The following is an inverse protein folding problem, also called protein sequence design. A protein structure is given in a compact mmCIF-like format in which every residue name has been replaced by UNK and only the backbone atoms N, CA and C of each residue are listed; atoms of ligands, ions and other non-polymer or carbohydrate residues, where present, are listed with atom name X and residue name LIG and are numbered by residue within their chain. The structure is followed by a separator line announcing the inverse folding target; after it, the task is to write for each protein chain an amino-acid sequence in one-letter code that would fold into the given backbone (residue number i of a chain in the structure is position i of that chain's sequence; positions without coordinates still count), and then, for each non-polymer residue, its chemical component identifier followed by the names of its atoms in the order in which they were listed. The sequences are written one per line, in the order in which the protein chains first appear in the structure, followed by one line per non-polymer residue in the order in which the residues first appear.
data_IF_890543772957
#
_entry.id   IF_890543772957
#
_cell.length_a   1.000
_cell.length_b   1.000
_cell.length_c   1.000
_cell.angle_alpha   90.00
_cell.angle_beta   90.00
_cell.angle_gamma   90.00
#
_symmetry.space_group_name_H-M   'P 1'
#
loop_
_entity.id
_entity.type
_entity.pdbx_description
1 polymer ?
#
# COMPACT_ATOMS: atom_id res chain seq x y z
N UNK A 1 -12.40 -16.24 -9.90
CA UNK A 1 -10.89 -16.26 -9.47
C UNK A 1 -10.49 -14.52 -9.56
N UNK A 2 -10.28 -14.25 -8.15
CA UNK A 2 -9.70 -12.70 -7.54
C UNK A 2 -8.82 -12.57 -7.86
N UNK A 3 -8.17 -12.03 -9.14
CA UNK A 3 -6.97 -11.60 -9.75
C UNK A 3 -6.17 -10.63 -8.63
N UNK A 4 -5.25 -10.90 -8.45
CA UNK A 4 -4.05 -9.82 -7.40
C UNK A 4 -3.90 -9.34 -8.30
N UNK A 5 -4.01 -7.70 -8.11
CA UNK A 5 -3.33 -6.95 -9.24
C UNK A 5 -2.06 -5.97 -8.02
N UNK A 6 -0.96 -6.66 -9.05
CA UNK A 6 0.35 -6.13 -8.48
C UNK A 6 1.26 -4.98 -9.03
N UNK A 7 1.67 -4.36 -8.61
CA UNK A 7 2.93 -2.91 -9.74
C UNK A 7 3.25 -2.42 -8.48
N UNK A 8 4.48 -1.51 -9.09
CA UNK A 8 5.09 0.00 -8.43
C UNK A 8 4.15 0.97 -7.32
N UNK A 9 4.38 0.85 -5.93
CA UNK A 9 3.87 2.18 -5.12
C UNK A 9 5.45 2.98 -5.51
N UNK A 10 5.56 4.27 -5.89
CA UNK A 10 7.17 4.58 -5.57
C UNK A 10 7.86 3.34 -5.91
N UNK A 11 9.19 3.36 -5.31
CA UNK A 11 10.16 2.47 -5.81
C UNK A 11 10.02 0.70 -5.36
N UNK A 12 8.60 1.04 -4.59
CA UNK A 12 8.53 -0.65 -3.74
C UNK A 12 7.45 -1.03 -4.79
N UNK A 13 7.61 -2.51 -5.01
CA UNK A 13 6.72 -3.60 -5.83
C UNK A 13 5.44 -4.22 -4.89
N UNK A 14 4.73 -3.94 -4.93
CA UNK A 14 3.63 -4.25 -4.02
C UNK A 14 2.90 -5.45 -4.79
N UNK A 15 2.31 -6.40 -4.01
CA UNK A 15 2.16 -7.55 -4.57
C UNK A 15 0.35 -8.06 -4.88
N UNK A 16 -0.21 -7.18 -4.23
CA UNK A 16 -2.03 -6.89 -4.18
C UNK A 16 -2.43 -5.33 -4.01
N UNK A 17 -3.34 -5.21 -4.11
CA UNK A 17 -4.36 -4.15 -4.20
C UNK A 17 -4.68 -3.90 -2.81
N UNK A 18 -4.61 -4.99 -1.81
CA UNK A 18 -4.84 -4.56 -0.07
C UNK A 18 -3.56 -4.11 0.25
N UNK A 19 -1.63 -4.68 -0.27
CA UNK A 19 -0.74 -3.87 0.61
C UNK A 19 -0.78 -2.61 -0.03
N UNK A 20 -1.20 -2.29 -1.31
CA UNK A 20 -1.21 -0.51 -2.18
C UNK A 20 -2.28 -0.13 -0.99
N UNK A 21 -3.73 -0.48 -0.61
CA UNK A 21 -4.04 0.31 0.47
C UNK A 21 -3.50 0.59 1.32
N UNK A 22 -2.81 -0.18 2.49
CA UNK A 22 -2.20 -0.07 3.20
C UNK A 22 -0.74 0.76 2.98
N UNK A 23 -0.57 0.90 2.48
CA UNK A 23 0.80 1.87 2.22
C UNK A 23 0.37 2.96 1.68
N UNK A 24 -1.01 3.08 1.21
CA UNK A 24 -1.46 4.63 1.24
C UNK A 24 -1.96 5.00 2.21
N UNK A 25 -2.32 4.32 3.53
CA UNK A 25 -2.83 4.75 4.75
C UNK A 25 -1.40 5.25 5.32
N UNK A 26 -0.09 4.36 5.76
CA UNK A 26 1.11 4.24 6.07
C UNK A 26 1.55 5.56 5.87
N UNK A 27 1.50 6.14 4.36
CA UNK A 27 1.82 7.36 4.33
C UNK A 27 0.97 8.40 4.54
N UNK A 28 0.01 8.29 4.44
CA UNK A 28 -1.13 9.57 4.96
C UNK A 28 -0.78 9.53 6.20
N UNK A 29 -0.65 8.84 7.15
CA UNK A 29 -0.37 8.77 8.73
C UNK A 29 0.71 9.43 9.01
N UNK A 30 1.86 9.18 7.96
CA UNK A 30 2.82 9.46 8.54
C UNK A 30 3.78 8.63 8.78
N UNK A 31 3.07 7.18 8.62
CA UNK A 31 4.04 6.37 9.78
C UNK A 31 5.36 5.79 8.66
N UNK A 32 6.26 5.72 9.47
CA UNK A 32 7.65 5.55 8.58
C UNK A 32 7.40 3.85 8.73
N UNK A 33 7.36 3.06 7.28
CA UNK A 33 7.48 1.58 6.77
C UNK A 33 8.23 1.49 5.92
N UNK A 34 9.00 0.21 5.85
CA UNK A 34 9.25 -0.83 5.03
C UNK A 34 8.84 -2.30 4.54
N UNK A 35 9.01 -2.32 2.93
CA UNK A 35 8.49 -3.21 2.37
C UNK A 35 9.16 -4.68 2.32
N UNK A 36 8.65 -5.67 2.56
CA UNK A 36 9.71 -6.92 2.03
C UNK A 36 10.99 -6.86 2.87
N UNK A 37 11.48 -5.79 3.96
CA UNK A 37 13.01 -5.59 4.29
C UNK A 37 13.74 -6.64 4.50
N UNK A 38 13.26 -7.67 5.83
CA UNK A 38 13.84 -8.84 6.27
C UNK A 38 12.89 -10.17 5.66
N UNK A 39 13.90 -11.29 5.66
CA UNK A 39 13.32 -12.49 5.61
C UNK A 39 13.71 -13.56 6.85
N UNK A 40 12.87 -13.81 7.31
CA UNK A 40 13.56 -14.75 8.49
C UNK A 40 12.88 -16.46 8.41
N UNK A 41 14.26 -17.08 8.66
CA UNK A 41 13.81 -18.68 8.73
C UNK A 41 13.12 -19.10 9.81
N UNK A 42 12.36 -19.90 9.76
CA UNK A 42 11.27 -20.20 10.44
C UNK A 42 11.53 -22.03 10.59
N UNK A 43 12.51 -22.32 10.07
CA UNK A 43 12.85 -23.81 9.98
C UNK A 43 12.29 -24.42 9.08
N UNK A 44 11.31 -24.71 8.41
CA UNK A 44 10.45 -25.04 7.32
C UNK A 44 10.59 -24.28 6.42
N UNK A 45 10.37 -22.85 6.26
CA UNK A 45 10.58 -22.18 5.03
C UNK A 45 11.09 -20.61 5.32
N UNK A 46 11.31 -19.98 4.45
CA UNK A 46 12.01 -18.76 4.93
C UNK A 46 10.34 -17.74 4.66
N UNK A 47 9.92 -16.93 5.84
CA UNK A 47 9.25 -16.13 5.95
C UNK A 47 9.63 -14.56 5.58
N UNK A 48 8.75 -14.16 4.54
CA UNK A 48 8.97 -12.52 4.63
C UNK A 48 7.45 -11.65 5.17
N UNK A 49 7.55 -10.74 5.72
CA UNK A 49 6.29 -10.69 6.59
C UNK A 49 6.40 -8.91 5.19
N UNK A 50 5.27 -8.55 5.28
CA UNK A 50 4.57 -7.24 3.68
C UNK A 50 5.05 -6.45 4.38
N UNK A 51 4.87 -5.61 5.96
CA UNK A 51 5.54 -4.74 6.32
C UNK A 51 6.65 -4.54 7.39
N UNK A 52 7.26 -3.86 7.74
CA UNK A 52 7.94 -3.28 8.68
C UNK A 52 7.86 -1.77 8.89
N UNK A 53 6.87 -1.74 10.43
CA UNK A 53 6.65 -0.34 10.99
C UNK A 53 7.94 0.08 12.21
N UNK A 54 8.51 1.55 11.54
CA UNK A 54 9.31 2.00 12.72
C UNK A 54 9.15 3.16 13.50
N UNK A 55 9.54 3.26 14.64
CA UNK A 55 9.06 4.80 15.66
C UNK A 55 10.02 5.77 14.58
N UNK A 56 9.83 6.91 15.28
CA UNK A 56 10.48 8.38 15.10
C UNK A 56 12.28 8.20 15.33
N UNK A 57 12.56 7.47 15.99
CA UNK A 57 13.86 6.85 16.16
C UNK A 57 14.62 5.50 14.98
N UNK A 58 13.55 5.53 14.26
CA UNK A 58 14.21 4.22 13.36
C UNK A 58 14.44 3.01 13.79
N UNK A 59 13.73 2.27 15.28
CA UNK A 59 13.65 1.23 16.14
C UNK A 59 12.12 0.53 15.48
N UNK A 60 12.74 -0.75 14.90
CA UNK A 60 11.15 -1.53 14.30
C UNK A 60 10.18 -1.82 15.96
N UNK A 61 9.40 -1.43 15.50
CA UNK A 61 8.09 -1.65 16.57
C UNK A 61 7.11 -2.83 16.37
N UNK A 62 6.76 -2.98 15.06
CA UNK A 62 6.58 -4.63 15.08
C UNK A 62 6.47 -4.42 13.10
N UNK A 63 6.43 -5.76 13.14
CA UNK A 63 5.89 -6.58 11.61
C UNK A 63 4.27 -6.51 11.19
N UNK A 64 3.85 -6.19 9.97
CA UNK A 64 2.67 -6.27 9.55
C UNK A 64 2.26 -7.16 8.37
N UNK A 65 1.00 -8.29 8.22
CA UNK A 65 0.96 -9.09 7.65
C UNK A 65 -0.46 -8.78 6.77
N UNK A 66 -0.35 -8.60 5.92
CA UNK A 66 -1.82 -8.25 4.94
C UNK A 66 -2.21 -9.86 3.97
N UNK A 67 -3.79 -9.51 4.78
CA UNK A 67 -4.49 -10.89 4.13
C UNK A 67 -5.93 -10.38 3.95
N UNK A 68 -6.56 -10.99 2.71
CA UNK A 68 -7.63 -11.19 1.85
C UNK A 68 -8.78 -11.72 2.88
N UNK A 69 -10.16 -11.57 2.38
CA UNK A 69 -11.33 -12.18 3.70
C UNK A 69 -11.11 -13.90 3.69
N UNK A 70 -9.49 -14.69 2.84
CA UNK A 70 -9.75 -15.83 3.11
C UNK A 70 -8.77 -16.24 4.41
N UNK A 71 -9.97 -17.20 4.94
CA UNK A 71 -9.91 -17.16 6.35
C UNK A 71 -8.66 -18.51 6.48
N UNK A 72 -8.52 -19.53 6.17
CA UNK A 72 -7.36 -20.21 5.99
C UNK A 72 -6.15 -19.67 5.84
N UNK A 73 -5.97 -19.14 4.92
CA UNK A 73 -4.82 -17.42 4.46
C UNK A 73 -4.52 -16.97 5.76
N UNK A 74 -5.77 -16.13 6.49
CA UNK A 74 -5.47 -15.59 7.68
C UNK A 74 -4.88 -16.58 8.70
N UNK A 75 -5.68 -17.73 9.00
CA UNK A 75 -5.15 -18.61 9.74
C UNK A 75 -3.40 -19.22 10.15
N UNK A 76 -2.88 -19.51 8.26
CA UNK A 76 -1.93 -19.88 8.45
C UNK A 76 -1.02 -18.69 8.40
N UNK A 77 -1.63 -17.36 8.07
CA UNK A 77 -0.54 -16.44 8.32
C UNK A 77 -0.10 -15.85 9.90
N UNK A 78 -1.48 -15.89 11.11
CA UNK A 78 -0.99 -16.12 12.36
C UNK A 78 -0.04 -17.04 12.40
N UNK A 79 -0.23 -18.36 12.52
CA UNK A 79 0.89 -19.19 12.49
C UNK A 79 2.08 -19.24 12.72
N UNK A 80 2.50 -18.22 11.43
CA UNK A 80 3.47 -18.11 11.18
C UNK A 80 4.03 -17.09 11.57
N UNK A 81 3.32 -15.52 12.02
CA UNK A 81 3.49 -14.64 12.66
C UNK A 81 3.77 -15.31 14.31
N UNK A 82 2.78 -16.01 14.60
CA UNK A 82 3.19 -16.67 15.90
C UNK A 82 4.46 -17.30 16.43
N UNK A 83 4.51 -17.72 15.30
CA UNK A 83 6.29 -18.77 14.97
C UNK A 83 7.48 -17.53 15.04
N UNK A 84 7.24 -16.45 14.34
CA UNK A 84 7.91 -15.25 13.87
C UNK A 84 8.50 -14.94 15.73
N UNK A 85 7.09 -14.58 15.95
CA UNK A 85 7.18 -13.81 17.76
C UNK A 85 8.09 -14.58 18.77
N UNK A 86 7.80 -15.75 18.77
CA UNK A 86 8.53 -16.92 19.43
C UNK A 86 9.93 -17.03 19.26
N UNK A 87 10.27 -16.95 17.93
CA UNK A 87 11.77 -17.31 17.27
C UNK A 87 12.54 -16.11 17.43
N UNK A 88 12.14 -14.94 17.03
CA UNK A 88 12.55 -13.67 17.11
C UNK A 88 12.18 -12.55 18.21
N UNK A 89 11.32 -13.01 18.88
CA UNK A 89 10.75 -11.70 19.93
C UNK A 89 10.58 -10.32 19.08
N UNK A 90 9.82 -10.92 18.08
CA UNK A 90 9.23 -9.38 16.98
C UNK A 90 7.66 -9.02 17.67
N UNK A 91 7.17 -8.05 17.83
CA UNK A 91 5.60 -7.97 17.38
C UNK A 91 5.10 -7.44 15.96
N UNK A 92 3.54 -8.22 16.44
CA UNK A 92 3.12 -8.56 14.77
C UNK A 92 2.03 -7.90 14.79
N UNK A 93 1.32 -7.59 13.78
CA UNK A 93 -0.06 -7.33 13.48
C UNK A 93 -0.53 -8.14 12.11
N UNK A 94 -1.43 -8.70 12.15
CA UNK A 94 -2.25 -9.29 10.74
C UNK A 94 -3.52 -8.56 10.82
N UNK A 95 -3.23 -7.17 9.64
CA UNK A 95 -4.40 -6.37 9.29
C UNK A 95 -4.83 -7.39 8.14
N UNK A 96 -6.08 -7.51 7.94
CA UNK A 96 -7.49 -8.27 7.16
C UNK A 96 -8.55 -7.12 6.35
N UNK A 97 -8.66 -7.32 5.23
CA UNK A 97 -9.47 -6.57 4.35
C UNK A 97 -10.77 -5.73 5.92
N UNK A 98 -10.96 -6.20 6.51
CA UNK A 98 -12.00 -5.72 7.44
C UNK A 98 -11.23 -5.06 8.55
N UNK A 99 -10.24 -4.92 8.92
CA UNK A 99 -9.13 -3.66 9.54
C UNK A 99 -8.88 -2.71 8.75
N UNK A 100 -8.45 -3.31 7.35
CA UNK A 100 -8.82 -1.90 6.55
C UNK A 100 -9.81 -0.89 6.20
N UNK A 101 -10.88 -1.42 6.29
CA UNK A 101 -12.40 -1.12 6.61
C UNK A 101 -12.17 -0.33 7.45
N UNK A 102 -11.71 -0.44 8.23
CA UNK A 102 -11.91 0.74 9.68
C UNK A 102 -10.70 1.52 9.95
N UNK A 103 -9.75 1.15 9.40
CA UNK A 103 -8.69 1.99 9.06
C UNK A 103 -9.16 3.11 8.09
N UNK A 104 -9.66 3.22 7.41
CA UNK A 104 -10.56 3.78 6.51
C UNK A 104 -11.44 4.68 6.70
N UNK A 105 -12.45 4.48 7.97
CA UNK A 105 -13.26 5.18 8.38
C UNK A 105 -12.57 6.34 8.62
N UNK A 106 -11.46 6.91 9.16
CA UNK A 106 -10.83 7.97 9.48
C UNK A 106 -10.22 8.92 8.34
N UNK A 107 -10.14 8.36 7.08
CA UNK A 107 -9.67 8.87 5.96
C UNK A 107 -10.79 9.52 4.70
N UNK A 108 -9.95 10.68 4.28
CA UNK A 108 -11.12 11.54 3.66
C UNK A 108 -11.39 10.66 2.24
N UNK A 109 -10.74 9.31 2.14
CA UNK A 109 -10.66 8.65 0.70
C UNK A 109 -11.05 7.07 0.94
N UNK A 110 -11.94 6.65 -0.04
CA UNK A 110 -12.66 5.15 0.73
C UNK A 110 -11.93 3.78 0.40
N UNK A 111 -11.49 3.12 0.68
CA UNK A 111 -11.10 1.50 0.43
C UNK A 111 -11.28 1.45 -0.74
N UNK A 112 -12.76 1.21 -1.50
CA UNK A 112 -13.11 0.99 -2.55
C UNK A 112 -12.33 2.11 -3.79
N UNK A 113 -12.69 3.24 -3.11
CA UNK A 113 -12.05 3.72 -4.51
C UNK A 113 -10.62 3.77 -4.47
N UNK A 114 -9.58 3.27 -3.77
CA UNK A 114 -8.35 3.39 -3.53
C UNK A 114 -7.64 2.03 -4.43
N UNK A 115 -9.18 1.13 -3.95
CA UNK A 115 -8.39 -0.11 -4.79
C UNK A 115 -8.93 0.14 -6.37
N UNK A 116 -9.82 0.91 -6.84
CA UNK A 116 -10.20 0.83 -7.99
C UNK A 116 -9.28 1.59 -8.70
N UNK A 117 -8.90 2.91 -7.90
CA UNK A 117 -7.65 3.42 -8.74
C UNK A 117 -6.46 2.19 -8.88
N UNK A 118 -6.13 1.61 -8.02
CA UNK A 118 -4.95 0.82 -8.38
C UNK A 118 -4.86 -0.24 -9.10
N UNK A 119 -6.05 -0.58 -9.20
CA UNK A 119 -6.86 -1.93 -10.67
C UNK A 119 -6.80 -0.78 -11.73
N UNK A 120 -7.10 0.48 -11.90
CA UNK A 120 -7.18 0.66 -13.23
C UNK A 120 -6.03 1.66 -13.55
N UNK A 121 -5.01 2.01 -12.56
CA UNK A 121 -3.81 2.68 -13.12
C UNK A 121 -2.64 1.90 -14.03
N UNK A 122 -2.49 2.61 -14.68
CA UNK A 122 -1.46 2.34 -15.85
C UNK A 122 0.04 1.65 -15.45
N UNK A 123 0.26 1.67 -14.43
CA UNK A 123 1.73 1.33 -13.31
C UNK A 123 1.24 -0.26 -12.84
N UNK A 124 -0.30 -1.09 -12.74
CA UNK A 124 -0.50 -1.73 -12.40
C UNK A 124 -1.42 -2.66 -13.29
N UNK A 125 -0.73 -4.18 -12.76
CA UNK A 125 -1.02 -5.73 -13.42
C UNK A 125 -1.68 -6.52 -12.73
N UNK A 126 -2.62 -7.48 -13.57
CA UNK A 126 -3.09 -8.51 -13.13
C UNK A 126 -2.04 -9.61 -12.66
N UNK A 127 -1.05 -9.85 -13.52
CA UNK A 127 0.20 -10.37 -13.28
C UNK A 127 0.72 -10.64 -12.44
N UNK A 128 1.06 -10.92 -11.33
CA UNK A 128 2.38 -11.09 -10.45
C UNK A 128 3.64 -11.00 -11.36
N UNK A 129 5.19 -10.24 -11.25
CA UNK A 129 6.28 -10.47 -11.35
C UNK A 129 6.77 -11.83 -11.41
N UNK A 130 7.45 -12.77 -12.35
CA UNK A 130 7.82 -13.92 -12.16
C UNK A 130 9.29 -13.57 -12.34
N UNK A 131 10.14 -12.88 -12.51
CA UNK A 131 11.34 -12.67 -12.09
C UNK A 131 12.19 -12.03 -10.96
N UNK A 132 13.27 -12.98 -10.66
CA UNK A 132 14.11 -12.53 -9.43
C UNK A 132 13.43 -12.63 -8.30
N UNK A 133 13.79 -11.77 -7.18
CA UNK A 133 13.45 -11.35 -6.31
C UNK A 133 11.71 -11.16 -5.78
N UNK A 134 11.32 -10.50 -6.97
CA UNK A 134 9.46 -10.61 -7.66
C UNK A 134 8.96 -11.58 -7.31
N UNK A 135 9.27 -12.87 -7.67
CA UNK A 135 8.61 -13.96 -8.14
C UNK A 135 7.62 -14.59 -6.84
N UNK A 136 6.65 -14.56 -6.77
CA UNK A 136 6.19 -14.94 -5.35
C UNK A 136 6.88 -16.14 -4.94
N UNK A 137 7.04 -17.39 -5.47
CA UNK A 137 7.74 -18.44 -5.44
C UNK A 137 9.24 -18.38 -5.36
N UNK A 138 10.19 -17.14 -5.28
CA UNK A 138 11.31 -17.10 -5.12
C UNK A 138 11.86 -17.53 -3.83
N UNK A 139 11.63 -17.05 -2.77
CA UNK A 139 11.53 -17.55 -1.25
C UNK A 139 11.52 -19.88 -1.00
N UNK A 140 10.69 -19.64 -2.38
CA UNK A 140 10.12 -20.99 -1.55
C UNK A 140 10.76 -22.23 -2.33
N UNK A 141 11.94 -22.79 -1.51
CA UNK A 141 12.52 -24.38 -1.45
C UNK A 141 11.47 -25.42 -1.70
N UNK A 142 11.57 -26.12 -3.19
CA UNK A 142 11.08 -27.30 -2.79
C UNK A 142 11.85 -28.25 -2.15
N UNK A 143 11.28 -29.19 -0.94
CA UNK A 143 11.83 -30.47 0.24
C UNK A 143 12.44 -31.24 -1.07
N UNK A 144 13.25 -32.17 -0.29
CA UNK A 144 13.97 -33.60 -1.19
C UNK A 144 12.90 -33.84 -1.23
N UNK A 145 12.16 -34.48 -0.25
CA UNK A 145 10.35 -35.37 -0.58
C UNK A 145 9.62 -34.57 -1.95
N UNK A 146 9.69 -33.64 -1.89
CA UNK A 146 9.01 -32.77 -3.02
C UNK A 146 9.68 -32.71 -4.33
N UNK A 147 10.77 -32.93 -4.44
CA UNK A 147 11.77 -32.51 -5.35
C UNK A 147 12.03 -34.32 -6.33
N UNK A 148 11.91 -35.20 -5.39
CA UNK A 148 11.61 -37.15 -5.78
C UNK A 148 10.02 -37.13 -6.10
N UNK A 149 9.12 -36.42 -5.62
CA UNK A 149 7.75 -36.70 -6.16
C UNK A 149 7.60 -36.29 -7.77
N UNK A 150 7.71 -34.86 -7.37
CA UNK A 150 7.84 -34.14 -8.99
C UNK A 150 8.68 -35.14 -10.05
N UNK A 151 9.60 -35.53 -9.38
CA UNK A 151 10.63 -36.20 -10.89
C UNK A 151 9.83 -37.56 -11.04
N UNK A 152 9.60 -38.45 -9.96
CA UNK A 152 8.86 -39.42 -10.13
C UNK A 152 7.02 -40.04 -11.37
N UNK A 153 6.73 -38.40 -10.76
CA UNK A 153 5.43 -38.03 -11.63
C UNK A 153 5.71 -37.62 -13.37
N UNK A 154 6.95 -36.96 -13.13
CA UNK A 154 7.17 -36.87 -14.65
C UNK A 154 7.52 -37.74 -14.97
N UNK A 155 8.37 -38.67 -14.42
CA UNK A 155 8.85 -40.42 -14.95
C UNK A 155 7.33 -41.19 -15.20
N UNK A 156 6.89 -41.25 -14.67
CA UNK A 156 4.98 -41.76 -14.89
C UNK A 156 4.69 -41.24 -16.28
N UNK A 157 4.26 -39.58 -16.16
CA UNK A 157 3.55 -39.25 -16.89
C UNK A 157 4.87 -39.69 -18.66
N UNK A 158 6.00 -39.74 -18.76
CA UNK A 158 6.59 -40.06 -20.22
C UNK A 158 6.48 -41.72 -20.03
N UNK A 159 6.66 -42.66 -19.20
CA UNK A 159 6.14 -44.18 -19.58
C UNK A 159 4.65 -44.17 -19.84
N UNK A 160 3.84 -43.19 -19.92
CA UNK A 160 2.90 -42.99 -20.61
C UNK A 160 2.38 -43.40 -21.50
N UNK A 161 1.98 -44.15 -22.59
CA UNK A 161 2.59 -43.52 -23.96
C UNK A 161 1.75 -42.80 -24.86
N UNK A 162 0.47 -42.74 -24.34
CA UNK A 162 -0.26 -41.23 -24.76
C UNK A 162 0.29 -40.19 -24.73
N UNK A 163 0.56 -39.53 -23.55
CA UNK A 163 1.10 -38.50 -22.53
C UNK A 163 2.64 -38.10 -23.73
N UNK A 164 3.18 -39.05 -23.72
CA UNK A 164 4.68 -39.25 -24.15
C UNK A 164 4.38 -38.66 -25.77
N UNK A 165 3.62 -39.56 -26.30
CA UNK A 165 3.37 -39.24 -27.83
C UNK A 165 2.42 -37.53 -28.21
N UNK A 166 1.76 -37.05 -26.77
CA UNK A 166 1.69 -35.51 -27.22
C UNK A 166 2.47 -34.79 -27.05
N UNK A 167 3.58 -34.90 -25.85
CA UNK A 167 4.71 -34.22 -26.17
C UNK A 167 5.49 -34.09 -26.70
N UNK A 168 6.34 -34.74 -27.40
CA UNK A 168 6.98 -35.26 -28.47
C UNK A 168 5.98 -34.27 -29.67
N UNK A 169 4.94 -34.94 -29.26
CA UNK A 169 3.76 -33.48 -31.27
C UNK A 169 4.18 -32.12 -30.52
N UNK A 170 3.81 -31.71 -29.45
CA UNK A 170 4.06 -30.46 -28.84
C UNK A 170 5.46 -29.55 -29.43
N UNK A 171 6.84 -30.68 -28.67
CA UNK A 171 7.90 -30.23 -29.29
C UNK A 171 8.17 -30.21 -30.66
N UNK A 172 7.94 -31.39 -31.43
CA UNK A 172 8.04 -30.51 -32.83
C UNK A 172 7.12 -29.74 -33.25
N UNK A 173 6.07 -29.41 -32.95
CA UNK A 173 5.23 -28.15 -33.32
C UNK A 173 5.92 -27.18 -32.84
N UNK A 174 6.47 -27.06 -31.68
CA UNK A 174 7.03 -26.05 -31.18
C UNK A 174 8.48 -25.28 -32.29
N UNK A 175 9.25 -26.57 -32.26
CA UNK A 175 10.11 -26.30 -33.23
C UNK A 175 10.17 -26.10 -34.84
N UNK A 176 8.75 -26.47 -35.38
CA UNK A 176 8.38 -26.24 -36.39
C UNK A 176 8.06 -25.02 -36.23
N UNK A 177 7.11 -24.13 -35.57
CA UNK A 177 6.82 -22.94 -35.04
C UNK A 177 8.05 -22.27 -35.42
N UNK A 178 9.30 -22.06 -34.59
CA UNK A 178 10.50 -21.75 -34.31
C UNK A 178 11.11 -21.46 -35.88
N UNK A 179 11.17 -22.51 -36.80
CA UNK A 179 11.57 -23.13 -38.23
C UNK A 179 10.83 -21.66 -39.11
N UNK A 180 8.96 -21.86 -38.60
CA UNK A 180 8.30 -21.35 -39.80
C UNK A 180 8.08 -19.25 -39.53
N UNK A 181 8.78 -19.44 -38.40
CA UNK A 181 9.16 -18.02 -37.85
C UNK A 181 10.08 -17.66 -37.98
N UNK A 182 11.64 -18.05 -38.40
CA UNK A 182 12.71 -17.60 -39.11
C UNK A 182 12.20 -16.02 -40.08
N UNK A 183 12.50 -14.95 -39.91
CA UNK A 183 12.08 -14.27 -41.13
C UNK A 183 10.55 -13.55 -40.66
N UNK A 184 9.68 -13.85 -39.99
CA UNK A 184 8.61 -13.69 -40.37
C UNK A 184 7.41 -13.25 -38.97
N UNK A 185 8.46 -12.62 -37.89
CA UNK A 185 7.29 -11.82 -37.50
C UNK A 185 6.81 -10.64 -38.02
N UNK A 186 6.13 -10.27 -37.62
CA UNK A 186 4.77 -9.20 -37.90
C UNK A 186 5.59 -8.32 -36.79
N UNK A 187 6.85 -7.54 -37.05
CA UNK A 187 7.18 -6.80 -36.25
C UNK A 187 6.30 -5.01 -36.57
N UNK A 188 5.49 -5.58 -35.10
CA UNK A 188 4.47 -4.43 -34.81
C UNK A 188 5.43 -3.53 -34.51
N UNK A 189 4.92 -2.19 -35.12
CA UNK A 189 5.80 -0.98 -35.59
C UNK A 189 6.49 -0.42 -34.17
N UNK A 190 7.97 -0.08 -33.93
CA UNK A 190 7.81 -0.06 -32.78
C UNK A 190 8.32 1.61 -32.72
N UNK A 191 7.58 2.17 -32.19
CA UNK A 191 7.21 3.69 -32.31
C UNK A 191 8.01 4.40 -31.12
N UNK A 192 8.59 5.46 -30.85
CA UNK A 192 9.45 6.20 -29.97
C UNK A 192 8.34 7.10 -29.41
N UNK A 193 7.81 6.96 -27.48
CA UNK A 193 7.32 7.62 -27.21
C UNK A 193 8.02 8.02 -25.93
N UNK A 194 7.86 9.35 -25.35
CA UNK A 194 8.05 9.94 -24.39
C UNK A 194 7.14 9.53 -22.81
N UNK A 195 7.89 9.28 -21.82
CA UNK A 195 7.83 8.84 -20.77
C UNK A 195 7.09 10.12 -19.94
N UNK A 196 5.90 9.77 -19.44
CA UNK A 196 4.50 10.91 -18.65
C UNK A 196 5.18 10.75 -17.11
N UNK A 197 6.54 10.47 -16.93
CA UNK A 197 6.74 10.95 -15.81
C UNK A 197 8.05 11.79 -15.43
N UNK A 198 9.34 10.92 -16.69
CA UNK A 198 10.53 11.54 -16.63
C UNK A 198 10.93 12.17 -17.80
N UNK A 199 9.73 12.29 -19.12
CA UNK A 199 9.66 13.15 -20.15
C UNK A 199 11.12 12.22 -20.77
N UNK A 200 11.79 10.55 -20.49
CA UNK A 200 12.91 10.25 -21.41
C UNK A 200 12.28 9.20 -22.92
N UNK A 201 12.36 9.18 -23.40
CA UNK A 201 12.35 8.76 -24.96
C UNK A 201 12.65 7.35 -24.69
N UNK A 202 11.20 6.43 -24.93
CA UNK A 202 11.30 4.90 -24.76
C UNK A 202 10.72 4.75 -26.30
N UNK A 203 10.82 3.17 -26.49
CA UNK A 203 10.34 1.93 -27.72
C UNK A 203 9.27 1.64 -27.05
N UNK A 204 8.56 1.58 -27.39
CA UNK A 204 7.13 0.84 -27.45
C UNK A 204 6.61 -0.18 -28.78
N UNK A 205 5.64 -0.86 -28.70
CA UNK A 205 4.90 -1.63 -29.37
C UNK A 205 3.81 -0.22 -29.87
N UNK A 206 3.65 0.23 -31.35
CA UNK A 206 2.35 0.87 -31.70
C UNK A 206 1.26 0.51 -31.10
N UNK A 207 0.86 -0.71 -30.89
CA UNK A 207 -0.44 -1.11 -30.07
C UNK A 207 -0.33 -1.15 -28.85
N UNK A 208 0.94 -0.84 -27.77
CA UNK A 208 1.35 -1.11 -26.82
C UNK A 208 0.34 0.41 -25.96
N UNK A 209 -0.50 0.07 -24.99
CA UNK A 209 -0.61 1.28 -24.41
C UNK A 209 0.28 1.62 -23.22
N UNK A 210 1.51 1.37 -22.82
CA UNK A 210 2.78 1.85 -22.74
C UNK A 210 2.55 3.01 -22.38
N UNK A 211 2.73 4.08 -21.12
CA UNK A 211 2.63 5.28 -20.87
C UNK A 211 4.30 5.83 -20.14
N UNK A 212 5.21 4.75 -19.75
CA UNK A 212 6.29 5.03 -18.81
C UNK A 212 7.49 4.15 -19.69
N UNK A 213 8.45 4.74 -19.25
CA UNK A 213 9.76 3.86 -19.91
C UNK A 213 9.90 2.96 -19.07
N UNK A 214 9.76 2.70 -18.06
CA UNK A 214 10.02 1.83 -17.00
C UNK A 214 8.40 1.49 -15.78
N UNK A 215 8.42 0.04 -15.24
CA UNK A 215 7.48 0.21 -14.40
C UNK A 215 7.64 1.22 -13.15
N UNK A 216 9.04 1.60 -12.84
CA UNK A 216 9.43 2.32 -11.41
C UNK A 216 8.74 4.00 -12.02
N UNK A 217 8.91 4.44 -13.28
CA UNK A 217 8.52 5.56 -13.85
C UNK A 217 7.28 5.69 -13.98
N UNK A 218 5.97 4.57 -13.43
CA UNK A 218 4.87 4.38 -13.83
C UNK A 218 4.15 4.31 -12.20
N UNK A 219 5.28 4.03 -10.87
CA UNK A 219 4.71 3.64 -9.86
C UNK A 219 5.23 5.52 -8.99
N UNK A 220 6.12 5.77 -9.77
CA UNK A 220 6.34 7.29 -8.77
C UNK A 220 5.58 8.16 -9.35
N UNK A 221 4.95 8.16 -11.06
CA UNK A 221 3.98 9.05 -11.20
C UNK A 221 2.33 8.49 -10.21
N UNK A 222 1.87 7.50 -10.01
CA UNK A 222 1.15 7.04 -9.60
C UNK A 222 1.03 7.70 -7.81
N UNK A 223 2.52 7.29 -7.22
CA UNK A 223 2.90 8.07 -6.34
C UNK A 223 2.70 9.74 -6.22
N UNK A 224 3.45 10.64 -6.90
CA UNK A 224 2.67 11.87 -7.02
C UNK A 224 1.64 12.24 -6.82
N UNK A 225 0.70 11.47 -8.14
CA UNK A 225 -0.72 11.34 -7.95
C UNK A 225 -1.82 11.71 -6.76
N UNK A 226 -1.19 10.24 -6.25
CA UNK A 226 -1.67 10.14 -5.10
C UNK A 226 -1.20 11.43 -3.61
N UNK A 227 -0.11 11.78 -3.71
CA UNK A 227 0.25 12.43 -2.87
C UNK A 227 -0.37 14.32 -3.11
N UNK A 228 -0.66 14.57 -4.31
CA UNK A 228 -1.38 15.61 -4.69
C UNK A 228 -2.75 15.32 -4.08
N UNK A 229 -3.50 14.47 -4.38
CA UNK A 229 -4.38 13.83 -3.92
C UNK A 229 -5.28 14.42 -2.53
N UNK A 230 -4.00 13.43 -1.98
CA UNK A 230 -4.01 13.68 -0.30
C UNK A 230 -3.82 15.02 0.46
N UNK A 231 -2.95 16.29 -0.32
CA UNK A 231 -2.37 17.48 -0.28
C UNK A 231 -3.68 18.13 -0.04
N UNK A 232 -4.49 17.60 -1.07
CA UNK A 232 -5.80 18.69 -1.63
C UNK A 232 -6.55 18.60 -0.51
N UNK A 233 -6.77 17.41 -0.13
CA UNK A 233 -8.00 16.63 0.65
C UNK A 233 -7.40 17.13 2.09
N UNK A 234 -6.28 17.13 2.52
CA UNK A 234 -6.11 17.84 3.59
C UNK A 234 -6.22 19.28 3.81
N UNK A 235 -5.95 19.91 3.08
CA UNK A 235 -6.42 21.82 3.10
C UNK A 235 -7.84 21.90 3.03
N UNK A 236 -8.19 21.32 2.12
CA UNK A 236 -10.06 21.35 2.17
C UNK A 236 -10.32 20.80 4.44
N UNK A 237 -9.89 19.74 4.67
CA UNK A 237 -9.95 19.31 5.86
C UNK A 237 -9.56 20.45 6.81
N UNK A 238 -8.53 21.20 6.71
CA UNK A 238 -8.13 22.21 7.68
C UNK A 238 -8.97 23.44 7.09
N UNK A 239 -9.43 23.74 6.35
CA UNK A 239 -9.94 24.76 5.95
C UNK A 239 -11.82 24.72 6.75
N UNK A 240 -12.35 23.49 7.02
CA UNK A 240 -13.29 23.05 7.51
C UNK A 240 -13.04 23.39 9.08
N UNK A 241 -12.03 22.97 9.49
CA UNK A 241 -11.38 22.94 11.20
C UNK A 241 -11.55 24.47 11.56
N UNK A 242 -10.59 24.90 10.82
CA UNK A 242 -10.50 26.37 10.85
C UNK A 242 -11.88 27.75 11.08
N UNK A 243 -13.20 27.07 10.10
CA UNK A 243 -14.21 27.75 10.21
C UNK A 243 -14.81 27.08 11.16
N UNK A 244 -14.83 26.02 11.31
CA UNK A 244 -15.41 25.26 12.78
C UNK A 244 -15.41 26.21 14.01
N UNK A 245 -13.52 26.49 14.39
CA UNK A 245 -13.30 26.65 15.55
C UNK A 245 -13.48 28.33 15.47
N UNK A 246 -13.84 28.93 14.49
CA UNK A 246 -14.45 30.44 14.39
C UNK A 246 -15.32 30.29 14.70
N UNK A 247 -16.16 29.74 14.28
CA UNK A 247 -17.87 29.72 14.91
C UNK A 247 -17.91 29.10 15.79
N UNK A 248 -17.74 28.22 16.64
CA UNK A 248 -17.42 27.18 18.16
C UNK A 248 -16.67 28.95 18.61
N UNK A 249 -15.98 29.73 18.58
CA UNK A 249 -15.43 30.47 18.99
C UNK A 249 -16.05 31.83 19.37
N UNK A 250 -17.08 31.87 18.60
CA UNK A 250 -18.24 33.24 18.51
C UNK A 250 -19.18 32.97 19.33
N UNK A 251 -19.85 31.57 19.43
CA UNK A 251 -20.83 30.75 19.98
C UNK A 251 -20.49 30.73 21.41
N UNK A 252 -19.44 30.61 21.58
CA UNK A 252 -18.98 30.30 23.32
C UNK A 252 -18.00 31.50 23.76
N UNK A 253 -17.97 32.34 23.21
CA UNK A 253 -16.99 33.95 23.33
C UNK A 253 -16.89 34.02 25.04
N UNK A 254 -17.84 33.83 25.81
CA UNK A 254 -18.31 34.22 27.20
C UNK A 254 -17.12 33.41 27.58
N UNK A 255 -17.12 31.87 28.04
CA UNK A 255 -16.68 30.93 28.45
C UNK A 255 -15.32 31.00 27.87
N UNK A 256 -14.62 31.31 26.86
CA UNK A 256 -12.98 31.37 25.64
C UNK A 256 -12.44 32.33 26.89
N UNK A 257 -13.05 33.68 26.84
CA UNK A 257 -12.66 34.88 27.67
C UNK A 257 -12.35 34.40 28.97
N UNK A 258 -13.28 34.13 29.90
CA UNK A 258 -13.31 33.73 30.89
C UNK A 258 -12.49 32.53 31.68
N UNK A 259 -11.74 31.98 30.35
CA UNK A 259 -10.87 30.56 31.01
C UNK A 259 -9.83 31.09 30.99
N UNK A 260 -9.01 30.35 32.47
CA UNK A 260 -7.79 30.61 32.55
C UNK A 260 -7.04 29.49 31.83
N UNK A 261 -5.22 29.45 31.81
CA UNK A 261 -4.56 28.60 30.76
C UNK A 261 -4.11 27.64 31.75
N UNK A 262 -4.33 27.54 33.16
CA UNK A 262 -4.45 26.11 33.64
C UNK A 262 -6.36 25.12 33.40
N UNK A 263 -7.02 25.43 32.93
CA UNK A 263 -8.18 25.16 32.73
C UNK A 263 -8.91 24.89 31.31
N UNK A 264 -7.56 24.95 30.48
CA UNK A 264 -8.17 24.53 28.92
C UNK A 264 -8.16 23.22 28.80
N UNK A 265 -8.07 22.05 29.70
CA UNK A 265 -8.08 20.93 28.82
C UNK A 265 -9.70 20.40 28.83
N UNK A 266 -10.30 21.33 30.55
CA UNK A 266 -11.92 20.85 30.72
C UNK A 266 -12.41 22.37 29.82
N UNK A 267 -12.14 23.18 29.25
CA UNK A 267 -13.06 23.83 28.43
C UNK A 267 -13.02 23.54 27.00
N UNK A 268 -12.19 23.11 26.41
CA UNK A 268 -11.61 22.94 24.74
C UNK A 268 -12.02 21.74 24.55
N UNK A 269 -12.83 20.66 25.98
CA UNK A 269 -12.89 19.47 25.74
C UNK A 269 -14.07 19.16 24.50
N UNK A 270 -15.34 19.60 24.63
CA UNK A 270 -16.54 19.78 23.57
C UNK A 270 -15.79 20.25 22.04
N UNK A 271 -14.89 21.02 21.76
CA UNK A 271 -14.58 21.75 20.22
C UNK A 271 -13.89 20.42 20.08
N UNK A 272 -12.85 20.16 21.13
CA UNK A 272 -12.12 18.90 20.47
C UNK A 272 -12.65 17.80 20.33
N UNK A 273 -14.00 17.30 21.10
CA UNK A 273 -15.03 16.24 20.63
C UNK A 273 -15.29 16.17 19.08
N UNK A 274 -16.28 17.55 19.16
CA UNK A 274 -17.00 18.00 17.70
C UNK A 274 -15.74 17.82 16.63
N UNK A 275 -14.96 18.33 16.91
CA UNK A 275 -13.97 17.87 15.80
C UNK A 275 -13.13 16.51 15.61
N UNK A 276 -13.19 15.67 16.94
CA UNK A 276 -12.72 14.80 16.57
C UNK A 276 -14.18 13.90 15.48
N UNK A 277 -15.45 13.95 15.90
CA UNK A 277 -16.98 14.19 15.42
C UNK A 277 -17.10 13.56 13.71
N UNK A 278 -17.00 15.30 13.58
CA UNK A 278 -17.00 16.14 12.51
C UNK A 278 -15.79 15.60 11.25
N UNK A 279 -14.47 15.44 11.66
CA UNK A 279 -13.37 15.81 11.18
C UNK A 279 -12.62 14.32 11.09
N UNK A 280 -12.75 13.83 12.18
CA UNK A 280 -12.26 12.79 12.62
C UNK A 280 -10.21 13.24 12.95
N UNK A 281 -9.96 14.71 13.30
CA UNK A 281 -9.10 14.75 13.70
C UNK A 281 -8.90 15.02 15.46
N UNK A 282 -8.20 13.83 15.82
CA UNK A 282 -7.72 13.79 17.47
C UNK A 282 -6.71 14.40 17.64
N UNK A 283 -5.53 15.13 17.10
CA UNK A 283 -4.80 15.58 17.78
C UNK A 283 -4.79 17.14 17.31
N UNK A 284 -4.24 17.63 19.12
CA UNK A 284 -4.30 19.35 18.91
C UNK A 284 -3.36 20.10 18.15
N UNK A 285 -2.28 19.55 17.85
CA UNK A 285 -0.79 19.98 16.57
C UNK A 285 -1.39 20.08 15.40
N UNK A 286 -2.71 19.37 15.30
CA UNK A 286 -3.39 19.21 13.69
C UNK A 286 -4.36 20.26 13.71
N UNK A 287 -4.92 20.42 14.63
CA UNK A 287 -5.73 21.95 14.91
C UNK A 287 -5.62 22.94 15.08
N UNK A 288 -4.71 23.13 15.33
CA UNK A 288 -3.37 24.24 15.88
C UNK A 288 -3.15 24.52 14.11
N UNK A 289 -2.40 23.12 13.75
CA UNK A 289 -2.13 23.70 12.25
C UNK A 289 -2.52 24.43 11.04
N UNK A 290 -4.38 23.66 11.43
CA UNK A 290 -5.39 24.06 10.67
C UNK A 290 -5.74 25.48 11.21
N UNK A 291 -5.68 26.31 12.28
CA UNK A 291 -6.02 27.24 12.61
C UNK A 291 -5.12 28.62 12.39
N UNK A 292 -3.73 28.21 12.78
CA UNK A 292 -2.26 29.16 13.18
C UNK A 292 -1.61 28.90 12.31
N UNK A 293 -1.69 28.20 11.17
CA UNK A 293 -0.65 27.57 10.24
C UNK A 293 0.83 27.04 11.09
N UNK A 294 0.60 26.58 12.09
CA UNK A 294 1.79 25.84 13.10
C UNK A 294 1.23 24.97 13.95
N UNK A 295 2.08 23.56 14.12
CA UNK A 295 1.54 22.66 15.15
C UNK A 295 2.07 23.40 16.52
N UNK A 296 1.28 23.94 16.75
CA UNK A 296 1.20 24.62 18.49
C UNK A 296 0.46 23.80 18.78
N UNK A 297 0.51 24.11 20.60
CA UNK A 297 0.20 23.41 21.98
C UNK A 297 -1.48 24.06 22.17
N UNK A 298 -1.99 23.55 22.93
CA UNK A 298 -3.29 24.36 23.79
C UNK A 298 -3.61 25.25 24.21
N UNK A 299 -2.34 25.84 24.74
CA UNK A 299 -1.74 27.17 25.06
C UNK A 299 -2.41 28.34 23.91
N UNK A 300 -1.57 28.17 23.02
CA UNK A 300 -1.63 28.46 21.84
C UNK A 300 -2.93 28.72 20.78
N UNK A 301 -3.79 27.62 20.91
CA UNK A 301 -5.34 27.57 20.27
C UNK A 301 -5.76 28.69 21.42
N UNK A 302 -5.77 28.24 22.76
CA UNK A 302 -6.86 29.18 23.79
C UNK A 302 -6.60 30.99 23.29
N UNK A 303 -5.20 31.00 23.06
CA UNK A 303 -4.68 32.84 22.98
C UNK A 303 -5.21 33.41 21.67
N UNK A 304 -5.28 32.29 20.28
CA UNK A 304 -5.91 33.14 19.37
C UNK A 304 -7.22 32.60 19.24
N UNK A 305 -7.81 31.75 20.33
CA UNK A 305 -9.70 32.25 20.61
C UNK A 305 -9.96 33.47 21.38
N UNK A 306 -9.09 33.37 22.31
CA UNK A 306 -9.27 34.90 22.78
C UNK A 306 -9.41 36.17 22.00
N UNK A 307 -7.84 36.38 20.90
CA UNK A 307 -7.37 37.00 20.27
C UNK A 307 -8.87 37.63 19.28
N UNK A 308 -9.62 35.91 19.00
CA UNK A 308 -10.76 36.06 17.63
C UNK A 308 -11.69 36.57 18.25
N UNK A 309 -12.14 36.40 19.94
CA UNK A 309 -12.71 36.66 20.40
C UNK A 309 -13.30 38.32 20.63
N UNK A 310 -12.38 39.25 20.35
CA UNK A 310 -12.31 40.51 20.78
C UNK A 310 -12.62 41.01 19.50
N UNK A 311 -12.79 41.02 18.18
CA UNK A 311 -12.69 41.44 16.95
C UNK A 311 -14.11 40.88 16.84
#
# INVERSE_FOLDING_TARGET
MNRGYAGYYGDVYLRSSYEYAYAKYLDYKQINWKYEEKKFDLGDKMYTPDFFIYNEKSELQFIVEIKSRNQQAKIKALENLEKLKMIFDIEYKLVSYQDLLLLYKELPFSLTGTIAEWNTASYTTINKSTRGSLNPHYSHRHTKETKKTIGLNTKKLWNNPDTRKKMIAGSIKGAAILKARKGKFIRVLRVERKCNFCGQAFVALETSRQKFCSDICGGRYGFQLATEVYVSKRNEIRGLIKKHVLEWSRENRELILNTPFNRIKTTLSPLLAEIQSKYGVKDIRVITQAVLGEQLGRKDLLAFLKENCNT
#
